data_IF_415582238931
#
_entry.id   IF_415582238931
#
_cell.length_a   1.000
_cell.length_b   1.000
_cell.length_c   1.000
_cell.angle_alpha   90.00
_cell.angle_beta   90.00
_cell.angle_gamma   90.00
#
_symmetry.space_group_name_H-M   'P 1'
#
loop_
_entity.id
_entity.type
_entity.pdbx_description
1 polymer ?
#
# COMPACT_ATOMS: atom_id res chain seq x y z
N UNK A 1 85.19 -6.40 -32.41
CA UNK A 1 84.71 -7.67 -31.77
C UNK A 1 83.08 -7.32 -32.23
N UNK A 2 82.70 -8.23 -33.22
CA UNK A 2 81.31 -8.29 -33.38
C UNK A 2 80.92 -8.89 -31.96
N UNK A 3 79.19 -8.73 -31.79
CA UNK A 3 78.82 -9.31 -31.03
C UNK A 3 77.33 -9.87 -31.64
N UNK A 4 76.71 -10.25 -32.44
CA UNK A 4 75.57 -10.41 -33.14
C UNK A 4 74.41 -10.66 -32.15
N UNK A 5 73.45 -10.08 -31.73
CA UNK A 5 71.94 -10.11 -31.16
C UNK A 5 71.01 -11.24 -31.96
N UNK A 6 71.02 -12.14 -31.55
CA UNK A 6 69.88 -12.82 -32.83
C UNK A 6 68.62 -12.54 -31.81
N UNK A 7 67.97 -11.66 -32.17
CA UNK A 7 66.64 -11.06 -31.52
C UNK A 7 65.56 -12.88 -31.86
N UNK A 8 65.53 -13.80 -30.77
CA UNK A 8 64.46 -14.13 -31.38
C UNK A 8 62.71 -13.22 -31.68
N UNK A 9 62.12 -13.91 -32.48
CA UNK A 9 60.50 -13.16 -33.00
C UNK A 9 60.06 -14.44 -32.14
N UNK A 10 59.50 -13.83 -31.52
CA UNK A 10 58.10 -14.83 -30.73
C UNK A 10 56.98 -14.94 -31.81
N UNK A 11 56.54 -15.62 -32.28
CA UNK A 11 55.17 -15.79 -33.07
C UNK A 11 54.21 -14.95 -32.17
N UNK A 12 53.45 -13.87 -32.58
CA UNK A 12 52.58 -13.15 -31.55
C UNK A 12 51.14 -14.09 -32.06
N UNK A 13 51.03 -15.01 -31.20
CA UNK A 13 49.93 -16.02 -31.53
C UNK A 13 48.58 -15.24 -30.91
N UNK A 14 47.81 -14.44 -32.59
CA UNK A 14 46.59 -13.94 -31.84
C UNK A 14 45.56 -14.76 -32.22
N UNK A 15 45.19 -15.56 -30.71
CA UNK A 15 44.64 -16.72 -30.50
C UNK A 15 43.10 -15.63 -30.43
N UNK A 16 42.00 -15.98 -31.35
CA UNK A 16 41.18 -15.42 -31.63
C UNK A 16 40.51 -15.83 -29.88
N UNK A 17 39.81 -15.08 -29.16
CA UNK A 17 39.48 -15.72 -27.59
C UNK A 17 38.10 -16.60 -28.12
N UNK A 18 37.70 -16.67 -29.55
CA UNK A 18 36.48 -17.60 -29.59
C UNK A 18 36.65 -19.12 -30.11
N UNK A 19 38.24 -19.17 -30.20
CA UNK A 19 38.24 -20.41 -30.81
C UNK A 19 39.22 -21.47 -29.59
N UNK A 20 39.00 -20.90 -28.41
CA UNK A 20 39.48 -21.83 -27.58
C UNK A 20 39.13 -22.80 -26.55
N UNK A 21 37.77 -22.42 -26.89
CA UNK A 21 36.68 -23.45 -26.51
C UNK A 21 37.15 -24.89 -27.11
N UNK A 22 37.60 -26.17 -25.78
CA UNK A 22 37.54 -27.18 -26.99
C UNK A 22 36.13 -27.92 -27.06
N UNK A 23 36.11 -28.76 -27.92
CA UNK A 23 35.26 -29.86 -28.08
C UNK A 23 34.75 -30.62 -26.57
N UNK A 24 35.11 -30.31 -25.69
CA UNK A 24 34.75 -31.07 -24.62
C UNK A 24 34.01 -29.82 -23.74
N UNK A 25 34.19 -28.82 -23.99
CA UNK A 25 33.89 -27.35 -23.13
C UNK A 25 32.13 -27.24 -23.28
N UNK A 26 32.30 -27.25 -25.09
CA UNK A 26 30.93 -27.39 -25.77
C UNK A 26 30.03 -28.23 -25.35
N UNK A 27 30.65 -29.60 -25.12
CA UNK A 27 29.72 -30.99 -24.72
C UNK A 27 29.10 -30.88 -23.02
N UNK A 28 30.22 -30.36 -22.24
CA UNK A 28 30.57 -29.88 -20.50
C UNK A 28 29.01 -28.75 -20.87
N UNK A 29 28.57 -27.73 -21.26
CA UNK A 29 28.11 -26.77 -21.33
C UNK A 29 26.97 -27.45 -21.83
N UNK A 30 26.39 -28.18 -22.83
CA UNK A 30 25.19 -28.99 -23.76
C UNK A 30 24.78 -29.96 -22.28
N UNK A 31 25.30 -30.79 -21.92
CA UNK A 31 25.49 -31.66 -21.17
C UNK A 31 24.96 -31.03 -19.26
N UNK A 32 25.17 -30.25 -18.75
CA UNK A 32 25.11 -29.72 -18.05
C UNK A 32 23.46 -28.70 -18.34
N UNK A 33 23.78 -28.06 -19.32
CA UNK A 33 22.05 -27.59 -19.35
C UNK A 33 21.26 -28.31 -19.64
N UNK A 34 21.36 -29.58 -20.36
CA UNK A 34 20.36 -30.64 -20.01
C UNK A 34 20.03 -31.07 -18.96
N UNK A 35 20.64 -31.64 -18.17
CA UNK A 35 21.06 -32.14 -17.07
C UNK A 35 19.64 -31.56 -15.81
N UNK A 36 20.08 -29.87 -16.06
CA UNK A 36 19.51 -28.88 -15.18
C UNK A 36 17.92 -28.95 -15.66
N UNK A 37 17.68 -29.04 -17.10
CA UNK A 37 16.84 -29.10 -17.85
C UNK A 37 15.84 -30.45 -17.28
N UNK A 38 16.01 -31.05 -17.47
CA UNK A 38 15.97 -32.66 -17.24
C UNK A 38 15.77 -32.43 -15.84
N UNK A 39 16.27 -31.83 -14.84
CA UNK A 39 16.30 -32.29 -13.15
C UNK A 39 15.32 -31.31 -13.15
N UNK A 40 14.91 -29.82 -13.65
CA UNK A 40 13.70 -28.90 -13.26
C UNK A 40 12.18 -29.46 -13.50
N UNK A 41 12.71 -30.33 -14.92
CA UNK A 41 11.41 -31.29 -15.49
C UNK A 41 10.65 -31.67 -14.72
N UNK A 42 11.16 -32.92 -14.37
CA UNK A 42 11.25 -34.17 -14.00
C UNK A 42 11.31 -33.72 -12.48
N UNK A 43 11.53 -33.55 -11.44
CA UNK A 43 11.88 -33.45 -10.14
C UNK A 43 11.70 -31.84 -9.40
N UNK A 44 11.58 -30.56 -10.14
CA UNK A 44 10.80 -29.66 -9.51
C UNK A 44 9.76 -29.45 -9.83
N UNK A 45 9.25 -29.12 -11.17
CA UNK A 45 7.85 -28.94 -11.58
C UNK A 45 6.90 -29.84 -10.89
N UNK A 46 7.18 -31.71 -10.25
CA UNK A 46 6.27 -32.10 -9.85
C UNK A 46 6.10 -31.62 -8.21
N UNK A 47 7.45 -31.69 -7.93
CA UNK A 47 7.63 -30.92 -6.22
C UNK A 47 6.70 -29.96 -6.24
N UNK A 48 6.88 -28.59 -7.22
CA UNK A 48 5.73 -27.65 -6.77
C UNK A 48 4.35 -27.64 -6.74
N UNK A 49 4.20 -28.74 -8.07
CA UNK A 49 3.14 -28.47 -7.87
C UNK A 49 2.36 -29.33 -6.83
N UNK A 50 2.82 -30.54 -6.20
CA UNK A 50 2.07 -31.13 -4.92
C UNK A 50 2.61 -30.10 -3.94
N UNK A 51 3.15 -29.28 -3.91
CA UNK A 51 3.40 -28.67 -2.76
C UNK A 51 1.90 -27.03 -2.55
N UNK A 52 1.61 -26.87 -4.42
CA UNK A 52 0.74 -26.04 -4.52
C UNK A 52 -0.75 -26.31 -4.22
N UNK A 53 -0.87 -27.63 -4.35
CA UNK A 53 -1.80 -28.63 -4.47
C UNK A 53 -2.16 -28.95 -2.69
N UNK A 54 -1.08 -28.92 -2.26
CA UNK A 54 -1.38 -28.99 -0.82
C UNK A 54 -1.99 -27.86 -0.19
N UNK A 55 -1.59 -26.02 -0.40
CA UNK A 55 -1.78 -25.43 -0.17
C UNK A 55 -2.98 -24.48 -0.71
N UNK A 56 -3.70 -24.88 -1.29
CA UNK A 56 -5.22 -24.64 -2.12
C UNK A 56 -5.23 -23.24 -2.80
N UNK A 57 -3.79 -23.47 -3.54
CA UNK A 57 -3.52 -22.12 -4.17
C UNK A 57 -4.83 -22.24 -5.84
N UNK A 58 -5.32 -20.98 -5.89
CA UNK A 58 -6.02 -20.78 -7.04
C UNK A 58 -5.54 -20.99 -8.51
N UNK A 59 -6.10 -21.74 -9.77
CA UNK A 59 -5.42 -22.13 -10.68
C UNK A 59 -4.67 -21.12 -11.50
N UNK A 60 -5.24 -19.43 -11.34
CA UNK A 60 -4.26 -19.02 -12.24
C UNK A 60 -2.96 -18.33 -11.51
N UNK A 61 -2.72 -18.33 -10.01
CA UNK A 61 -1.82 -18.31 -9.37
C UNK A 61 -0.97 -19.11 -9.65
N UNK A 62 -1.12 -20.64 -9.22
CA UNK A 62 -0.31 -21.44 -9.87
C UNK A 62 0.42 -21.73 -11.35
N UNK A 63 -0.92 -21.48 -12.42
CA UNK A 63 0.22 -21.08 -13.52
C UNK A 63 1.47 -20.14 -13.50
N UNK A 64 1.00 -18.85 -13.31
CA UNK A 64 2.15 -17.94 -12.95
C UNK A 64 3.48 -18.44 -11.90
N UNK A 65 3.05 -18.73 -10.74
CA UNK A 65 4.25 -19.29 -10.36
C UNK A 65 4.65 -20.11 -10.61
N UNK A 66 4.15 -21.30 -11.36
CA UNK A 66 5.19 -22.25 -12.53
C UNK A 66 5.75 -21.77 -13.47
N UNK A 67 5.67 -20.66 -14.41
CA UNK A 67 6.02 -20.63 -15.24
C UNK A 67 7.37 -19.09 -14.51
N UNK A 68 7.26 -18.11 -13.15
CA UNK A 68 8.53 -17.93 -12.28
C UNK A 68 9.27 -18.61 -12.19
N UNK A 69 9.16 -20.11 -11.48
CA UNK A 69 9.81 -20.80 -11.49
C UNK A 69 10.72 -21.66 -12.37
N UNK A 70 9.95 -21.92 -13.21
CA UNK A 70 10.65 -22.33 -14.88
C UNK A 70 11.77 -21.71 -15.32
N UNK A 71 11.34 -19.47 -15.18
CA UNK A 71 12.32 -19.17 -16.03
C UNK A 71 13.44 -19.49 -15.17
N UNK A 72 13.47 -19.13 -13.68
CA UNK A 72 14.20 -19.20 -12.61
C UNK A 72 15.19 -20.37 -13.10
N UNK A 73 14.50 -21.33 -13.09
CA UNK A 73 15.18 -22.84 -13.21
C UNK A 73 16.64 -23.12 -14.62
N UNK A 74 15.57 -21.94 -15.57
CA UNK A 74 16.36 -21.82 -16.97
C UNK A 74 17.66 -20.90 -16.65
N UNK A 75 17.44 -19.73 -16.04
CA UNK A 75 18.63 -18.64 -15.49
C UNK A 75 19.65 -19.62 -14.69
N UNK A 76 19.32 -20.05 -13.40
CA UNK A 76 20.59 -20.93 -12.38
C UNK A 76 21.44 -22.23 -13.95
N UNK A 77 20.15 -22.60 -14.39
CA UNK A 77 20.91 -23.51 -15.43
C UNK A 77 21.93 -23.39 -16.39
N UNK A 78 21.58 -21.76 -16.67
CA UNK A 78 22.34 -20.93 -17.96
C UNK A 78 23.79 -21.15 -17.71
N UNK A 79 23.61 -20.20 -16.01
CA UNK A 79 24.40 -19.70 -15.11
C UNK A 79 25.64 -20.75 -14.92
N UNK A 80 24.73 -21.93 -14.26
CA UNK A 80 25.79 -22.81 -14.04
C UNK A 80 26.48 -23.73 -14.79
N UNK A 81 25.70 -23.84 -16.23
CA UNK A 81 26.34 -24.43 -17.71
C UNK A 81 27.61 -23.41 -18.23
N UNK A 82 27.77 -22.08 -18.29
CA UNK A 82 28.57 -21.35 -18.56
C UNK A 82 29.79 -21.49 -17.53
N UNK A 83 29.34 -21.49 -16.19
CA UNK A 83 30.99 -21.57 -14.95
C UNK A 83 31.13 -22.81 -15.26
N UNK A 84 30.26 -24.15 -14.76
CA UNK A 84 30.75 -25.15 -15.31
C UNK A 84 31.58 -25.91 -16.30
N UNK A 85 31.54 -25.35 -17.70
CA UNK A 85 32.22 -25.98 -18.71
C UNK A 85 33.18 -24.35 -19.46
N UNK A 86 33.54 -23.94 -18.44
CA UNK A 86 35.06 -22.91 -18.19
C UNK A 86 34.78 -22.06 -19.14
N UNK A 87 33.77 -21.42 -19.88
CA UNK A 87 33.50 -20.49 -20.81
C UNK A 87 33.49 -19.05 -20.39
N UNK A 88 33.25 -19.08 -18.63
CA UNK A 88 33.51 -17.96 -17.70
C UNK A 88 34.93 -17.27 -17.76
N UNK A 89 35.94 -18.27 -17.54
CA UNK A 89 37.43 -17.48 -17.65
C UNK A 89 37.62 -16.92 -18.80
N UNK A 90 37.08 -17.72 -19.95
CA UNK A 90 37.22 -17.09 -21.15
C UNK A 90 37.02 -15.81 -21.83
N UNK A 91 35.55 -15.63 -21.21
CA UNK A 91 34.78 -14.31 -22.07
C UNK A 91 34.81 -13.37 -20.50
N UNK A 92 35.06 -13.59 -19.38
CA UNK A 92 34.86 -12.89 -18.14
C UNK A 92 33.42 -12.11 -18.63
N UNK A 93 31.92 -12.89 -18.68
CA UNK A 93 30.95 -11.88 -19.18
C UNK A 93 30.49 -12.50 -17.55
N UNK A 94 30.33 -13.07 -16.81
CA UNK A 94 29.89 -14.19 -15.61
C UNK A 94 29.19 -13.10 -14.60
N UNK A 95 29.88 -12.35 -14.56
CA UNK A 95 30.06 -11.39 -13.12
C UNK A 95 29.17 -10.41 -13.49
N UNK A 96 29.75 -9.75 -14.73
CA UNK A 96 28.90 -8.32 -15.40
C UNK A 96 27.54 -8.71 -15.67
N UNK A 97 27.34 -10.22 -16.27
CA UNK A 97 26.01 -10.54 -17.09
C UNK A 97 24.85 -10.75 -15.67
N UNK A 98 26.03 -11.77 -14.39
CA UNK A 98 24.94 -12.15 -13.17
C UNK A 98 24.38 -10.46 -12.33
N UNK A 99 25.34 -9.84 -12.27
CA UNK A 99 24.68 -8.29 -12.26
C UNK A 99 23.94 -7.32 -12.42
N UNK A 100 24.04 -7.50 -13.74
CA UNK A 100 22.66 -6.70 -14.66
C UNK A 100 21.28 -7.55 -14.40
N UNK A 101 21.27 -8.68 -14.40
CA UNK A 101 20.28 -10.14 -14.13
C UNK A 101 19.91 -9.73 -13.01
N UNK A 102 20.24 -9.63 -11.44
CA UNK A 102 19.84 -9.42 -10.03
C UNK A 102 19.76 -7.67 -9.87
N UNK A 103 20.25 -6.67 -10.86
CA UNK A 103 19.43 -5.77 -10.98
C UNK A 103 18.65 -5.24 -11.59
N UNK A 104 18.25 -6.43 -13.07
CA UNK A 104 16.82 -6.19 -13.69
C UNK A 104 15.69 -6.51 -12.80
N UNK A 105 15.78 -7.66 -12.02
CA UNK A 105 15.42 -8.39 -11.15
C UNK A 105 14.99 -7.87 -9.92
N UNK A 106 15.93 -7.09 -9.22
CA UNK A 106 15.24 -6.39 -8.53
C UNK A 106 14.16 -4.76 -8.22
N UNK A 107 15.24 -4.48 -9.30
CA UNK A 107 14.16 -3.19 -10.22
C UNK A 107 12.76 -3.57 -10.06
N UNK A 108 12.39 -5.07 -10.70
CA UNK A 108 10.84 -5.62 -11.36
C UNK A 108 10.15 -5.81 -9.97
N UNK A 109 11.41 -6.61 -8.68
CA UNK A 109 10.51 -6.56 -7.60
C UNK A 109 10.36 -5.66 -6.85
N UNK A 110 10.44 -4.60 -7.48
CA UNK A 110 11.08 -3.50 -6.02
C UNK A 110 9.15 -3.25 -5.96
N UNK A 111 8.14 -3.05 -6.32
CA UNK A 111 7.18 -2.27 -6.20
C UNK A 111 6.19 -3.35 -4.86
N UNK A 112 6.78 -5.03 -5.62
CA UNK A 112 5.73 -6.07 -4.55
C UNK A 112 6.55 -6.06 -3.39
N UNK A 113 7.55 -5.72 -3.03
CA UNK A 113 8.89 -6.05 -1.44
C UNK A 113 8.26 -4.62 -1.11
N UNK A 114 7.79 -3.44 -1.72
CA UNK A 114 7.70 -2.23 -1.16
C UNK A 114 5.76 -2.84 -0.53
N UNK A 115 4.60 -3.03 -1.06
CA UNK A 115 4.12 -3.27 -0.92
C UNK A 115 3.87 -4.47 0.79
N UNK A 116 4.51 -5.50 0.78
CA UNK A 116 4.86 -6.14 1.39
C UNK A 116 5.19 -5.91 2.97
N UNK A 117 6.35 -4.61 2.84
CA UNK A 117 6.76 -4.43 3.79
C UNK A 117 6.23 -3.08 4.45
N UNK A 118 5.39 -2.28 3.85
CA UNK A 118 4.38 -1.41 3.68
C UNK A 118 3.08 -2.26 4.59
N UNK A 119 2.71 -3.31 4.35
CA UNK A 119 1.82 -4.44 4.88
C UNK A 119 2.16 -4.78 6.51
N UNK A 120 3.23 -5.05 6.36
CA UNK A 120 3.64 -5.36 7.48
C UNK A 120 4.00 -4.30 8.32
N UNK A 121 4.24 -2.69 8.47
CA UNK A 121 4.36 -1.88 8.57
C UNK A 121 2.90 -1.37 9.30
N UNK A 122 1.80 -1.66 8.62
CA UNK A 122 0.31 -0.61 8.33
C UNK A 122 -0.39 -1.94 9.67
N UNK A 123 0.07 -3.31 9.62
CA UNK A 123 -0.28 -3.81 10.84
C UNK A 123 0.20 -4.44 11.61
N UNK A 124 1.73 -3.46 11.96
CA UNK A 124 2.09 -3.46 13.36
C UNK A 124 1.63 -2.24 14.13
N UNK A 125 1.32 -1.00 13.38
CA UNK A 125 0.76 0.14 13.52
C UNK A 125 -0.50 -0.15 14.46
N UNK A 126 -0.42 0.34 15.56
CA UNK A 126 -1.84 0.47 16.55
C UNK A 126 -2.90 1.91 15.72
N UNK A 127 -2.44 2.38 15.55
CA UNK A 127 -3.34 3.50 14.42
C UNK A 127 -3.98 3.01 13.05
N UNK A 128 -3.55 2.20 13.01
CA UNK A 128 -4.17 1.27 11.45
C UNK A 128 -4.97 0.16 12.21
N UNK A 129 -6.20 0.02 12.03
CA UNK A 129 -7.24 -1.51 12.61
C UNK A 129 -8.40 -1.73 11.47
N UNK A 130 -8.76 -2.74 11.21
CA UNK A 130 -9.93 -2.87 10.66
C UNK A 130 -10.79 -2.61 11.83
N UNK A 131 -11.65 -1.41 11.06
CA UNK A 131 -12.87 -0.77 11.62
C UNK A 131 -12.63 0.49 11.37
N UNK A 132 -10.99 0.78 11.28
CA UNK A 132 -10.73 2.13 11.64
C UNK A 132 -11.56 2.82 10.24
N UNK A 133 -11.99 4.16 10.65
CA UNK A 133 -12.59 5.13 9.30
C UNK A 133 -11.40 6.18 9.16
N UNK A 134 -10.80 6.00 7.67
CA UNK A 134 -9.66 6.31 7.07
C UNK A 134 -9.52 7.83 6.23
N UNK A 135 -9.63 8.88 6.40
CA UNK A 135 -9.24 9.75 4.56
C UNK A 135 -7.98 9.75 4.43
N UNK A 136 -7.58 9.50 2.96
CA UNK A 136 -6.37 9.45 2.07
C UNK A 136 -7.06 9.68 1.03
N UNK A 137 -5.99 10.51 0.19
CA UNK A 137 -6.30 11.52 -1.04
C UNK A 137 -7.63 11.75 -1.43
N UNK A 138 -8.13 12.31 -0.68
CA UNK A 138 -9.14 13.07 -0.64
C UNK A 138 -10.50 11.98 -0.57
N UNK A 139 -10.65 10.70 -0.36
CA UNK A 139 -11.18 9.64 -0.51
C UNK A 139 -11.37 8.83 1.19
N UNK A 140 -13.05 8.72 1.70
CA UNK A 140 -12.86 8.45 2.99
C UNK A 140 -13.94 7.02 3.09
N UNK A 141 -13.65 6.31 4.06
CA UNK A 141 -14.06 5.19 3.83
C UNK A 141 -13.89 4.46 5.35
N UNK A 142 -13.84 3.17 5.50
CA UNK A 142 -13.48 2.23 6.45
C UNK A 142 -12.88 1.12 6.54
N UNK A 143 -11.55 0.73 7.07
CA UNK A 143 -10.74 0.02 6.48
C UNK A 143 -11.55 -1.53 6.92
N UNK A 144 -11.57 -2.22 6.00
CA UNK A 144 -12.46 -3.82 5.72
C UNK A 144 -11.49 -4.69 5.73
N UNK A 145 -10.36 -4.69 5.65
CA UNK A 145 -9.68 -6.07 5.26
C UNK A 145 -7.60 -5.52 5.19
N UNK A 146 -6.79 -5.63 5.87
CA UNK A 146 -5.49 -5.63 5.32
C UNK A 146 -5.23 -6.91 4.93
N UNK A 147 -4.59 -7.18 3.66
CA UNK A 147 -4.02 -8.09 3.28
C UNK A 147 -2.16 -7.65 3.30
N UNK A 148 -1.45 -8.60 2.91
CA UNK A 148 -0.39 -8.73 2.88
C UNK A 148 0.39 -7.47 1.73
N UNK A 149 -0.86 -7.29 0.65
CA UNK A 149 -0.22 -6.16 -1.05
C UNK A 149 -1.27 -5.25 -0.95
N UNK A 150 -2.46 -5.47 -0.01
CA UNK A 150 -3.42 -4.44 -0.35
C UNK A 150 -4.27 -4.14 0.80
N UNK A 151 -4.62 -3.16 1.21
CA UNK A 151 -5.66 -2.53 2.52
C UNK A 151 -6.90 -2.49 1.68
N UNK A 152 -8.20 -3.38 2.15
CA UNK A 152 -9.45 -3.00 1.50
C UNK A 152 -10.41 -1.57 2.55
N UNK A 153 -10.21 -1.08 1.90
CA UNK A 153 -11.25 0.17 2.35
C UNK A 153 -12.73 0.03 1.83
N UNK A 154 -13.80 0.32 2.69
CA UNK A 154 -15.32 0.26 2.04
C UNK A 154 -15.64 1.90 1.88
N UNK A 155 -16.11 2.79 1.35
CA UNK A 155 -16.01 4.02 1.02
C UNK A 155 -17.64 4.26 1.90
N UNK A 156 -17.67 5.32 2.48
CA UNK A 156 -19.25 5.72 2.60
C UNK A 156 -20.47 5.33 1.22
N UNK A 157 -20.38 5.53 0.20
CA UNK A 157 -21.35 5.19 -1.29
C UNK A 157 -21.24 3.35 -1.23
N UNK A 158 -20.60 2.27 -0.30
CA UNK A 158 -20.46 1.17 -0.41
C UNK A 158 -19.59 0.46 -1.08
N UNK A 159 -18.61 1.01 -1.77
CA UNK A 159 -17.84 0.50 -3.26
C UNK A 159 -16.69 0.43 -2.16
N UNK A 160 -15.68 -0.86 -2.50
CA UNK A 160 -14.55 -1.60 -1.78
C UNK A 160 -13.71 -0.69 -3.00
N UNK A 161 -12.57 -0.24 -2.11
CA UNK A 161 -11.47 0.06 -2.99
C UNK A 161 -10.39 -0.70 -2.16
N UNK A 162 -9.73 -1.27 -3.23
CA UNK A 162 -8.43 -1.77 -2.85
C UNK A 162 -6.85 -1.10 -3.38
N UNK A 163 -6.64 -0.33 -1.99
CA UNK A 163 -5.66 0.86 -1.95
C UNK A 163 -4.26 -0.51 -1.69
N UNK A 164 -3.13 -0.04 -2.83
CA UNK A 164 -2.03 -1.02 -2.14
C UNK A 164 -1.36 -0.26 -0.76
N UNK A 165 -0.75 -0.72 -0.52
CA UNK A 165 -0.68 -0.93 0.64
C UNK A 165 0.96 0.36 0.90
N UNK A 166 1.96 0.25 -0.03
CA UNK A 166 2.81 1.53 0.06
C UNK A 166 2.65 2.39 0.03
N UNK A 167 0.87 2.73 -1.01
CA UNK A 167 0.17 3.85 -1.21
C UNK A 167 -0.06 4.42 0.33
N UNK A 168 -0.49 4.25 0.86
CA UNK A 168 -1.05 3.90 2.64
C UNK A 168 0.05 4.84 3.61
N UNK A 169 1.06 3.37 3.61
CA UNK A 169 1.87 3.80 4.09
C UNK A 169 3.21 5.15 3.87
N UNK A 170 2.90 5.85 2.64
CA UNK A 170 3.42 7.02 1.79
C UNK A 170 2.40 8.37 2.29
N UNK A 171 1.49 8.22 2.39
CA UNK A 171 0.50 9.21 1.87
C UNK A 171 0.15 9.70 3.47
N UNK A 172 0.11 10.82 3.66
CA UNK A 172 -0.88 11.41 4.84
C UNK A 172 -2.18 10.69 5.01
N UNK A 173 -2.52 10.02 6.24
CA UNK A 173 -3.76 9.17 6.07
C UNK A 173 -4.18 10.06 7.61
N UNK A 174 -5.36 10.27 7.47
CA UNK A 174 -6.16 11.17 8.63
C UNK A 174 -7.08 10.12 8.97
N UNK A 175 -6.69 9.25 10.47
CA UNK A 175 -7.76 8.99 11.66
C UNK A 175 -9.07 9.45 12.40
N UNK A 176 -10.06 9.30 11.42
CA UNK A 176 -11.15 9.59 11.97
C UNK A 176 -11.96 9.61 13.44
N UNK A 177 -11.68 8.45 13.94
CA UNK A 177 -11.39 7.54 15.12
C UNK A 177 -10.52 7.64 16.21
N UNK A 178 -10.07 8.49 16.46
CA UNK A 178 -9.06 8.27 18.16
C UNK A 178 -9.73 7.89 18.97
N UNK A 179 -9.06 7.00 19.61
CA UNK A 179 -9.73 6.23 21.18
C UNK A 179 -11.00 5.85 20.91
N UNK A 180 -11.54 5.44 19.69
CA UNK A 180 -12.94 4.88 19.16
C UNK A 180 -13.92 6.28 19.71
N UNK A 181 -13.22 7.44 19.48
CA UNK A 181 -14.06 8.82 19.85
C UNK A 181 -14.65 9.11 18.19
N UNK A 182 -15.27 9.78 17.81
CA UNK A 182 -15.09 10.12 16.27
C UNK A 182 -16.18 11.86 16.94
N UNK A 183 -15.36 12.73 16.49
CA UNK A 183 -15.75 14.57 16.58
C UNK A 183 -16.85 14.56 14.82
N UNK A 184 -18.41 14.93 15.53
CA UNK A 184 -18.81 15.33 14.67
C UNK A 184 -19.51 17.09 15.06
N UNK A 185 -18.53 17.57 13.90
CA UNK A 185 -18.60 19.41 13.55
C UNK A 185 -20.17 19.41 12.82
N UNK A 186 -20.76 20.65 13.52
CA UNK A 186 -21.69 21.16 12.53
C UNK A 186 -21.93 22.45 13.00
N UNK A 187 -22.07 23.39 11.39
CA UNK A 187 -21.82 24.74 11.28
C UNK A 187 -23.78 24.91 11.25
N UNK A 188 -23.85 26.25 11.93
CA UNK A 188 -25.15 26.82 12.31
C UNK A 188 -24.85 28.35 11.65
N UNK A 189 -25.78 29.14 11.17
CA UNK A 189 -26.15 30.58 11.00
C UNK A 189 -27.14 31.31 11.69
N UNK A 190 -27.19 32.37 11.77
CA UNK A 190 -28.01 32.92 12.92
C UNK A 190 -27.69 34.68 12.50
N UNK A 191 -28.94 35.36 12.01
CA UNK A 191 -28.91 36.56 12.37
C UNK A 191 -28.14 37.67 13.14
N UNK A 192 -27.93 38.91 12.87
CA UNK A 192 -26.93 39.50 13.72
C UNK A 192 -27.94 40.13 14.89
N UNK A 193 -29.12 40.50 14.64
CA UNK A 193 -30.12 40.32 15.79
C UNK A 193 -30.53 40.06 16.37
N UNK A 194 -29.86 38.07 16.23
CA UNK A 194 -30.04 37.37 17.18
C UNK A 194 -28.92 36.86 18.41
N UNK A 195 -29.38 36.74 19.96
CA UNK A 195 -28.65 36.35 20.55
C UNK A 195 -27.19 35.29 20.69
N UNK A 196 -26.30 35.58 20.26
CA UNK A 196 -25.45 34.59 19.71
C UNK A 196 -25.15 33.41 21.09
N UNK A 197 -25.18 34.64 22.62
CA UNK A 197 -24.78 33.69 23.56
C UNK A 197 -25.65 32.61 23.57
N UNK A 198 -27.46 32.80 23.45
CA UNK A 198 -28.98 32.14 23.84
C UNK A 198 -28.66 31.14 22.68
N UNK A 199 -28.00 31.14 21.44
CA UNK A 199 -27.63 30.23 20.19
C UNK A 199 -26.79 29.37 20.86
N UNK A 200 -25.40 29.69 21.13
CA UNK A 200 -24.38 28.95 21.48
C UNK A 200 -25.13 27.74 22.74
N UNK A 201 -25.58 27.96 23.94
CA UNK A 201 -26.09 27.74 25.44
C UNK A 201 -26.74 26.75 24.60
N UNK A 202 -27.84 26.72 23.30
CA UNK A 202 -28.71 25.75 23.03
C UNK A 202 -28.01 24.71 22.27
N UNK A 203 -26.86 25.18 21.93
CA UNK A 203 -26.19 24.11 20.80
C UNK A 203 -25.88 23.21 21.83
N UNK A 204 -25.30 23.52 22.84
CA UNK A 204 -24.91 22.87 24.10
C UNK A 204 -25.69 22.11 25.02
N UNK A 205 -26.95 22.52 25.21
CA UNK A 205 -27.72 22.02 25.49
C UNK A 205 -28.17 20.54 25.12
N UNK A 206 -29.04 20.83 23.43
CA UNK A 206 -29.02 19.51 22.97
C UNK A 206 -28.18 18.55 22.46
N UNK A 207 -27.22 18.87 22.38
CA UNK A 207 -26.25 17.85 22.70
C UNK A 207 -25.97 17.24 23.94
N UNK A 208 -25.82 17.75 25.02
CA UNK A 208 -26.27 17.47 26.05
C UNK A 208 -27.40 16.57 26.22
N UNK A 209 -28.61 16.68 25.90
CA UNK A 209 -29.58 15.93 26.16
C UNK A 209 -29.71 14.53 25.21
N UNK A 210 -28.82 14.29 23.99
CA UNK A 210 -28.73 13.04 23.49
C UNK A 210 -27.52 12.22 24.11
N UNK A 211 -28.44 11.28 24.54
CA UNK A 211 -27.64 9.89 25.32
C UNK A 211 -26.65 9.21 24.55
N UNK A 212 -26.45 9.67 22.87
CA UNK A 212 -25.01 8.92 21.91
C UNK A 212 -24.19 9.82 21.67
N UNK A 213 -24.54 10.99 22.66
CA UNK A 213 -23.28 12.03 22.35
C UNK A 213 -22.28 12.52 23.89
N UNK A 214 -21.47 12.10 23.82
CA UNK A 214 -20.76 12.49 24.88
C UNK A 214 -20.39 12.97 26.14
N UNK A 215 -20.20 13.30 27.30
CA UNK A 215 -20.32 14.36 28.05
C UNK A 215 -18.38 14.63 28.22
N UNK A 216 -17.70 13.91 27.72
CA UNK A 216 -15.79 14.33 27.92
C UNK A 216 -15.58 13.30 26.62
N UNK A 217 -14.75 14.27 25.56
CA UNK A 217 -14.73 15.80 25.72
C UNK A 217 -16.00 16.74 25.48
N UNK A 218 -16.37 17.60 26.54
CA UNK A 218 -17.39 18.13 27.01
C UNK A 218 -18.33 19.13 25.39
N UNK A 219 -19.17 19.10 25.06
CA UNK A 219 -19.57 19.50 23.36
C UNK A 219 -19.48 21.36 23.98
N UNK A 220 -18.80 21.82 22.28
CA UNK A 220 -18.56 23.03 22.77
C UNK A 220 -19.05 23.84 21.54
N UNK A 221 -19.54 24.73 21.48
CA UNK A 221 -20.34 26.17 20.75
C UNK A 221 -19.78 27.43 20.82
N UNK A 222 -19.18 27.44 20.00
CA UNK A 222 -18.45 28.98 19.32
C UNK A 222 -19.24 29.44 17.93
N UNK A 223 -18.84 30.94 18.72
CA UNK A 223 -19.03 31.96 17.07
C UNK A 223 -17.70 31.57 16.30
N UNK A 224 -17.79 31.20 14.78
CA UNK A 224 -16.49 30.94 14.31
C UNK A 224 -15.92 32.41 13.33
N UNK A 225 -17.23 32.72 12.44
CA UNK A 225 -17.05 34.11 11.59
C UNK A 225 -18.04 34.79 11.88
N UNK A 226 -17.59 36.04 11.63
CA UNK A 226 -18.84 37.25 11.87
C UNK A 226 -18.99 37.64 9.96
N UNK A 227 -20.37 37.45 9.27
CA UNK A 227 -20.07 37.92 7.91
C UNK A 227 -20.92 38.79 7.71
N UNK A 228 -20.64 39.66 6.59
CA UNK A 228 -21.81 40.47 6.30
C UNK A 228 -23.68 41.02 6.75
N UNK A 229 -23.87 39.48 7.00
CA UNK A 229 -25.65 39.40 7.17
C UNK A 229 -25.68 38.37 8.48
N UNK A 230 -24.60 37.98 8.64
CA UNK A 230 -25.19 36.66 9.19
C UNK A 230 -23.76 36.49 10.46
N UNK A 231 -23.78 35.53 11.45
CA UNK A 231 -23.15 34.90 12.56
C UNK A 231 -22.89 33.43 12.03
N UNK A 232 -21.76 32.98 12.31
CA UNK A 232 -21.57 31.62 11.84
C UNK A 232 -21.41 30.88 12.83
N UNK A 233 -21.98 29.83 13.48
CA UNK A 233 -21.78 29.06 15.20
C UNK A 233 -21.19 27.70 14.13
N UNK A 234 -20.68 26.94 15.31
CA UNK A 234 -20.05 25.98 15.28
C UNK A 234 -19.46 24.95 16.02
N UNK A 235 -20.57 24.17 16.60
CA UNK A 235 -20.49 22.95 17.75
C UNK A 235 -19.57 21.82 17.22
N UNK A 236 -19.21 21.60 18.10
CA UNK A 236 -18.22 20.35 18.23
C UNK A 236 -18.76 19.08 19.20
N UNK A 237 -19.67 18.02 18.96
CA UNK A 237 -19.85 16.93 19.84
C UNK A 237 -19.03 15.63 19.36
N UNK A 238 -19.03 14.82 20.30
CA UNK A 238 -18.25 13.60 20.08
C UNK A 238 -19.54 12.81 20.73
N UNK A 239 -18.90 11.57 19.87
CA UNK A 239 -19.38 9.88 19.62
C UNK A 239 -18.86 8.96 19.89
N UNK A 240 -19.18 8.21 20.73
CA UNK A 240 -18.49 6.71 21.01
C UNK A 240 -18.72 5.68 19.57
N UNK A 241 -17.69 5.24 19.48
CA UNK A 241 -17.58 3.94 18.52
C UNK A 241 -18.37 3.49 17.31
N UNK A 242 -18.34 4.68 16.64
CA UNK A 242 -19.92 4.72 16.17
C UNK A 242 -19.56 4.07 14.27
N UNK A 243 -20.47 3.48 14.53
CA UNK A 243 -21.01 3.06 12.52
C UNK A 243 -21.00 4.20 11.50
N UNK A 244 -21.00 4.34 10.46
CA UNK A 244 -21.42 5.22 9.54
C UNK A 244 -22.93 5.64 9.54
N UNK A 245 -23.63 4.79 10.24
CA UNK A 245 -25.23 5.01 10.42
C UNK A 245 -25.74 5.59 11.74
N UNK A 246 -24.72 5.41 12.53
CA UNK A 246 -25.07 6.29 14.21
C UNK A 246 -24.41 7.76 13.86
N UNK A 247 -23.21 8.29 12.83
CA UNK A 247 -22.75 9.17 12.81
C UNK A 247 -23.49 10.17 11.82
N UNK A 248 -24.15 9.54 10.54
CA UNK A 248 -25.76 10.20 10.42
C UNK A 248 -26.88 10.30 11.33
N UNK A 249 -27.18 9.13 12.00
CA UNK A 249 -28.75 9.62 12.31
C UNK A 249 -28.63 10.56 13.15
N UNK A 250 -27.36 10.11 14.39
CA UNK A 250 -27.12 11.21 15.56
C UNK A 250 -26.77 12.58 14.87
N UNK A 251 -26.10 12.75 13.78
CA UNK A 251 -26.00 14.08 13.10
C UNK A 251 -27.62 15.16 12.77
N UNK A 252 -28.00 13.71 12.42
CA UNK A 252 -29.71 14.29 11.83
C UNK A 252 -30.28 14.68 12.69
N UNK A 253 -30.68 13.77 13.76
CA UNK A 253 -30.95 14.21 15.31
C UNK A 253 -30.92 15.48 15.88
N UNK A 254 -29.92 15.95 16.08
CA UNK A 254 -29.22 16.74 16.65
C UNK A 254 -29.60 18.61 15.84
N UNK A 255 -29.05 17.89 14.68
CA UNK A 255 -29.80 18.96 13.66
C UNK A 255 -30.98 19.49 13.72
N UNK A 256 -32.32 18.46 13.94
CA UNK A 256 -33.48 18.48 13.86
C UNK A 256 -33.51 19.19 15.50
N UNK A 257 -32.83 18.71 16.68
CA UNK A 257 -33.54 19.22 18.00
C UNK A 257 -33.48 20.50 17.71
N UNK A 258 -31.89 21.17 17.45
CA UNK A 258 -31.65 22.53 17.46
C UNK A 258 -32.50 23.62 16.12
N UNK A 259 -32.97 22.89 15.06
CA UNK A 259 -33.31 23.78 14.39
C UNK A 259 -34.77 24.30 14.96
N UNK A 260 -35.86 22.88 15.80
CA UNK A 260 -36.80 23.01 16.79
C UNK A 260 -36.71 24.24 17.89
N UNK A 261 -35.50 23.97 18.53
CA UNK A 261 -35.17 24.94 19.81
C UNK A 261 -34.88 26.58 19.34
N UNK A 262 -34.04 26.64 18.34
CA UNK A 262 -33.81 27.92 18.12
C UNK A 262 -35.73 28.30 17.01
N UNK A 263 -36.23 27.74 16.98
CA UNK A 263 -37.70 28.67 16.59
C UNK A 263 -38.53 28.87 17.47
N UNK A 264 -38.02 27.94 18.78
CA UNK A 264 -38.98 28.43 19.82
C UNK A 264 -38.46 29.67 20.58
N UNK A 265 -36.89 30.12 20.30
CA UNK A 265 -36.66 30.73 20.76
C UNK A 265 -36.31 32.20 19.87
N UNK A 266 -37.24 32.32 18.52
CA UNK A 266 -37.17 33.00 17.45
C UNK A 266 -35.91 33.37 16.77
N UNK A 267 -34.95 32.56 17.10
CA UNK A 267 -33.59 32.56 16.09
C UNK A 267 -33.53 32.18 14.91
N UNK A 268 -33.47 33.14 14.10
CA UNK A 268 -33.44 33.00 12.58
C UNK A 268 -32.34 32.08 11.64
N UNK A 269 -32.59 31.36 11.25
CA UNK A 269 -31.87 30.75 10.39
C UNK A 269 -31.54 31.39 8.86
N UNK A 270 -30.59 32.61 8.62
CA UNK A 270 -30.69 33.03 7.18
C UNK A 270 -30.25 32.18 6.36
N UNK A 271 -31.01 31.97 5.23
CA UNK A 271 -30.63 31.01 4.14
C UNK A 271 -29.27 31.30 3.44
N UNK A 272 -28.42 30.15 3.26
CA UNK A 272 -27.39 30.16 2.95
C UNK A 272 -26.58 30.73 1.41
N UNK A 273 -27.64 31.82 0.96
CA UNK A 273 -26.68 32.54 -0.43
C UNK A 273 -26.48 33.68 0.02
#
# INVERSE_FOLDING_TARGET
>A
MLSIVIGGLQPAGNQLPLLGATGIDVLTFVAVVSAIYVAGRFVFEPLLTVLLDTGGVEITLRRTIEQVVHVGVVLVGLYAALTLSGFDESINITGPFLAAVTLAVGFAARDVVNNLVSGVFIIADPRFKIGDWIEWNETTGVIDDITFRTTRVRTFDNEIVSVPNSELATSAVTNSVEEKRLRITAEFWIGYEDDADVATAILREEAEALDEILDQPEPTARIMELNNSRVQLQSRIWIRDPSRRDFIRIRSVYLSHVKERFHEEDIRMPPAW
#
